data_IF_822394252130
#
_entry.id   IF_822394252130
#
_cell.length_a   1.000
_cell.length_b   1.000
_cell.length_c   1.000
_cell.angle_alpha   90.00
_cell.angle_beta   90.00
_cell.angle_gamma   90.00
#
_symmetry.space_group_name_H-M   'P 1'
#
loop_
_entity.id
_entity.type
_entity.pdbx_description
1 polymer ?
#
# COMPACT_ATOMS: atom_id res chain seq x y z
N UNK A 1 47.60 -59.53 2.90
CA UNK A 1 47.98 -59.35 1.27
C UNK A 1 47.61 -58.08 0.90
N UNK A 2 48.56 -57.43 0.34
CA UNK A 2 49.23 -56.24 -0.71
C UNK A 2 47.34 -55.48 -1.24
N UNK A 3 47.72 -54.68 -2.03
CA UNK A 3 48.47 -53.47 -1.92
C UNK A 3 48.41 -51.82 -2.61
N UNK A 4 48.11 -50.85 -2.17
CA UNK A 4 48.17 -49.86 -3.03
C UNK A 4 47.22 -49.04 -3.55
N UNK A 5 46.01 -48.04 -3.73
CA UNK A 5 46.61 -46.97 -3.98
C UNK A 5 46.39 -46.08 -5.97
N UNK A 6 45.64 -45.25 -5.59
CA UNK A 6 45.19 -43.99 -6.18
C UNK A 6 44.29 -43.57 -6.48
N UNK A 7 44.90 -42.04 -5.98
CA UNK A 7 44.17 -40.93 -6.13
C UNK A 7 43.42 -40.47 -7.74
N UNK A 8 42.51 -39.51 -7.83
CA UNK A 8 42.58 -38.14 -8.34
C UNK A 8 41.66 -37.34 -7.85
N UNK A 9 41.95 -36.21 -7.44
CA UNK A 9 41.17 -34.95 -7.44
C UNK A 9 40.47 -34.23 -8.73
N UNK A 10 39.44 -33.48 -8.84
CA UNK A 10 38.83 -32.54 -9.81
C UNK A 10 37.43 -31.97 -8.93
N UNK A 11 37.43 -31.24 -8.15
CA UNK A 11 36.77 -29.63 -8.71
C UNK A 11 35.92 -29.39 -9.46
N UNK A 12 35.16 -28.69 -8.60
CA UNK A 12 34.73 -27.49 -9.26
C UNK A 12 32.89 -27.42 -9.14
N UNK A 13 31.99 -26.58 -8.27
CA UNK A 13 31.32 -25.80 -8.95
C UNK A 13 29.66 -25.92 -8.64
N UNK A 14 29.64 -24.87 -7.44
CA UNK A 14 28.04 -24.35 -7.13
C UNK A 14 27.27 -23.82 -8.60
N UNK A 15 25.81 -24.64 -8.78
CA UNK A 15 25.25 -23.81 -9.23
C UNK A 15 23.77 -23.59 -9.02
N UNK A 16 22.99 -22.84 -8.67
CA UNK A 16 21.46 -22.62 -8.26
C UNK A 16 20.59 -22.92 -9.05
N UNK A 17 19.20 -23.51 -8.75
CA UNK A 17 18.46 -23.49 -9.28
C UNK A 17 17.74 -22.07 -10.17
N UNK A 18 18.24 -21.55 -11.11
CA UNK A 18 17.35 -20.73 -11.95
C UNK A 18 16.25 -21.47 -12.59
N UNK A 19 14.64 -21.57 -11.78
CA UNK A 19 14.09 -21.62 -12.97
C UNK A 19 13.58 -21.42 -14.38
N UNK A 20 14.46 -21.45 -15.09
CA UNK A 20 13.87 -20.68 -16.30
C UNK A 20 12.94 -21.47 -17.31
N UNK A 21 11.15 -20.68 -17.41
CA UNK A 21 10.54 -21.67 -17.95
C UNK A 21 10.70 -22.00 -19.54
N UNK A 22 11.17 -23.49 -20.04
CA UNK A 22 10.88 -23.80 -21.38
C UNK A 22 10.94 -23.17 -22.18
N UNK A 23 11.31 -22.57 -23.46
CA UNK A 23 10.74 -21.84 -24.46
C UNK A 23 10.44 -23.48 -25.43
N UNK A 24 9.20 -23.56 -26.16
CA UNK A 24 8.87 -24.72 -27.03
C UNK A 24 9.01 -24.13 -28.60
N UNK A 25 9.50 -25.21 -29.20
CA UNK A 25 10.40 -25.11 -30.70
C UNK A 25 9.41 -24.32 -31.40
N UNK A 26 10.10 -23.40 -31.96
CA UNK A 26 10.16 -23.05 -33.07
C UNK A 26 10.34 -20.90 -33.61
N UNK A 27 11.32 -20.93 -32.92
CA UNK A 27 11.47 -19.88 -32.93
C UNK A 27 13.15 -18.62 -33.51
N UNK A 28 13.28 -18.12 -34.73
CA UNK A 28 14.71 -17.69 -34.59
C UNK A 28 14.79 -16.30 -34.11
N UNK A 29 16.33 -15.89 -33.88
CA UNK A 29 16.90 -15.39 -32.56
C UNK A 29 16.65 -14.28 -31.77
N UNK A 30 16.16 -13.46 -31.10
CA UNK A 30 16.62 -12.41 -30.27
C UNK A 30 16.67 -12.08 -29.04
N UNK A 31 17.34 -11.51 -28.17
CA UNK A 31 17.40 -11.56 -26.59
C UNK A 31 16.03 -11.50 -25.65
N UNK A 32 15.11 -11.95 -26.17
CA UNK A 32 13.70 -12.57 -25.31
C UNK A 32 12.87 -13.34 -25.35
N UNK A 33 12.28 -14.48 -24.97
CA UNK A 33 11.34 -15.39 -25.25
C UNK A 33 10.23 -14.07 -25.53
N UNK A 34 9.81 -14.91 -26.43
CA UNK A 34 8.44 -14.40 -27.50
C UNK A 34 7.14 -15.16 -27.36
N UNK A 35 5.88 -14.55 -26.81
CA UNK A 35 5.11 -15.84 -26.84
C UNK A 35 4.66 -16.01 -27.64
N UNK A 36 3.73 -17.36 -27.81
CA UNK A 36 3.56 -18.86 -28.59
C UNK A 36 2.82 -18.30 -29.85
N UNK A 37 2.48 -16.99 -30.33
CA UNK A 37 1.62 -16.11 -31.35
C UNK A 37 2.51 -15.75 -32.30
N UNK A 38 3.97 -15.52 -32.10
CA UNK A 38 4.51 -14.50 -32.96
C UNK A 38 5.44 -15.32 -34.18
N UNK A 39 5.53 -15.05 -35.77
CA UNK A 39 6.28 -16.00 -36.66
C UNK A 39 6.88 -15.07 -36.71
N UNK A 40 8.34 -15.20 -36.97
CA UNK A 40 9.57 -14.62 -37.50
C UNK A 40 9.69 -15.24 -38.80
N UNK A 41 9.73 -14.21 -39.73
CA UNK A 41 10.56 -14.59 -40.92
C UNK A 41 11.81 -13.93 -41.30
N UNK A 42 12.92 -14.93 -41.95
CA UNK A 42 14.08 -14.46 -42.69
C UNK A 42 13.61 -14.42 -43.88
N UNK A 43 13.92 -12.98 -44.30
CA UNK A 43 14.33 -13.13 -45.94
C UNK A 43 14.25 -11.83 -46.70
N UNK A 44 14.86 -11.01 -46.86
CA UNK A 44 15.14 -10.02 -48.46
C UNK A 44 13.93 -9.21 -48.92
N UNK A 45 13.99 -7.62 -48.66
CA UNK A 45 13.80 -6.66 -49.34
C UNK A 45 12.53 -6.75 -50.32
N UNK A 46 11.49 -5.89 -50.09
CA UNK A 46 11.07 -4.67 -51.14
C UNK A 46 10.14 -3.83 -50.15
N UNK A 47 10.91 -2.46 -50.12
CA UNK A 47 10.42 -1.54 -49.22
C UNK A 47 9.35 -0.83 -49.92
N UNK A 48 8.37 -0.84 -49.56
CA UNK A 48 7.02 0.02 -50.32
C UNK A 48 5.96 0.22 -48.83
N UNK A 49 6.54 1.47 -48.75
CA UNK A 49 5.75 2.37 -47.85
C UNK A 49 4.18 3.09 -48.22
N UNK A 50 3.14 2.75 -47.23
CA UNK A 50 2.17 3.56 -47.33
C UNK A 50 1.74 4.24 -46.18
N UNK A 51 2.16 5.29 -46.07
CA UNK A 51 1.19 6.34 -45.13
C UNK A 51 0.84 6.35 -44.00
N UNK A 52 1.38 7.04 -42.89
CA UNK A 52 0.87 7.04 -41.51
C UNK A 52 -0.16 7.63 -40.99
N UNK A 53 -1.18 6.25 -40.98
CA UNK A 53 -2.09 6.75 -40.08
C UNK A 53 -2.03 6.76 -38.54
N UNK A 54 -2.14 8.31 -38.31
CA UNK A 54 -1.84 8.63 -36.77
C UNK A 54 -2.83 7.31 -35.85
N UNK A 55 -1.89 6.70 -35.16
CA UNK A 55 -2.73 6.06 -33.96
C UNK A 55 -2.52 7.12 -32.52
N UNK A 56 -3.36 7.04 -32.02
CA UNK A 56 -3.79 7.91 -31.11
C UNK A 56 -3.46 6.71 -29.60
N UNK A 57 -2.13 7.38 -28.98
CA UNK A 57 -1.53 6.64 -27.97
C UNK A 57 -2.70 6.23 -26.80
N UNK A 58 -3.26 5.25 -26.47
CA UNK A 58 -3.77 4.95 -25.63
C UNK A 58 -2.73 5.18 -24.00
N UNK A 59 -3.55 5.82 -22.96
CA UNK A 59 -2.59 5.97 -22.04
C UNK A 59 -1.54 4.74 -21.55
N UNK A 60 -0.39 4.95 -21.86
CA UNK A 60 0.47 4.65 -21.51
C UNK A 60 1.39 5.02 -20.46
N UNK A 61 0.87 4.74 -19.41
CA UNK A 61 1.09 5.26 -18.21
C UNK A 61 2.78 5.38 -18.05
N UNK A 62 3.48 6.29 -18.20
CA UNK A 62 4.76 6.21 -18.28
C UNK A 62 4.72 6.54 -16.52
N UNK A 63 5.72 5.07 -16.06
CA UNK A 63 6.12 5.18 -14.59
C UNK A 63 7.75 6.07 -14.96
N UNK A 64 7.54 7.45 -15.65
CA UNK A 64 8.42 8.32 -15.34
C UNK A 64 9.31 8.05 -13.50
N UNK A 65 10.22 7.54 -14.25
CA UNK A 65 11.39 7.66 -12.58
C UNK A 65 11.17 9.14 -11.65
N UNK A 66 10.53 9.26 -11.30
CA UNK A 66 10.70 10.77 -10.20
C UNK A 66 11.61 10.35 -9.30
N UNK A 67 12.37 12.01 -9.86
CA UNK A 67 13.70 12.09 -8.59
C UNK A 67 13.12 12.14 -7.32
N UNK A 68 13.70 11.35 -6.21
CA UNK A 68 12.96 11.46 -5.20
C UNK A 68 13.32 12.60 -4.63
N UNK A 69 12.24 13.17 -3.86
CA UNK A 69 11.93 14.47 -3.17
C UNK A 69 11.56 14.62 -2.25
N UNK A 70 11.88 15.08 -1.31
CA UNK A 70 11.60 15.06 0.34
C UNK A 70 10.34 16.04 0.16
N UNK A 71 9.74 15.95 1.21
CA UNK A 71 8.36 16.63 1.61
C UNK A 71 7.87 16.67 3.12
N UNK A 72 6.95 17.20 3.51
CA UNK A 72 6.60 17.26 4.68
C UNK A 72 5.07 17.14 5.31
N UNK A 73 4.87 16.02 6.00
CA UNK A 73 3.39 15.83 6.30
C UNK A 73 2.71 17.42 6.81
N UNK A 74 2.26 18.17 6.77
CA UNK A 74 1.44 18.97 7.12
C UNK A 74 -0.01 18.90 7.66
N UNK A 75 -0.61 17.79 8.10
CA UNK A 75 -2.08 17.39 9.12
C UNK A 75 -1.86 16.55 9.87
N UNK A 76 -2.56 17.02 10.65
CA UNK A 76 -2.03 16.26 12.06
C UNK A 76 -2.44 14.86 12.39
N UNK A 77 -3.60 14.56 11.66
CA UNK A 77 -4.29 13.56 11.37
C UNK A 77 -3.93 12.45 9.79
N UNK A 78 -2.78 12.11 9.70
CA UNK A 78 -2.36 11.48 8.24
C UNK A 78 -2.24 10.94 8.93
N UNK A 79 -2.30 9.47 7.79
CA UNK A 79 -1.43 7.64 7.98
C UNK A 79 -0.89 7.29 6.70
N UNK A 80 -0.12 6.66 6.61
CA UNK A 80 0.21 5.98 5.44
C UNK A 80 -0.42 4.50 5.75
N UNK A 81 -0.42 3.97 4.20
CA UNK A 81 -1.45 2.28 3.32
C UNK A 81 -0.70 2.28 3.03
N UNK A 82 -0.98 0.68 2.69
CA UNK A 82 -0.42 -0.63 1.93
C UNK A 82 -0.45 -0.19 1.10
N UNK A 83 -1.39 0.38 0.49
CA UNK A 83 -2.19 0.40 -1.39
C UNK A 83 -2.34 1.72 -1.75
N UNK A 84 -2.29 2.18 -2.63
CA UNK A 84 -3.28 4.03 -3.25
C UNK A 84 -4.29 4.08 -2.99
N UNK A 85 -5.16 3.40 -2.61
CA UNK A 85 -6.79 3.69 -2.41
C UNK A 85 -7.46 4.00 -0.66
N UNK A 86 -8.33 4.32 -1.28
CA UNK A 86 -8.90 5.07 0.25
C UNK A 86 -9.75 4.06 1.04
N UNK A 87 -9.36 2.74 0.51
CA UNK A 87 -9.54 1.42 1.67
C UNK A 87 -8.74 0.63 2.03
N UNK A 88 -7.33 1.04 1.69
CA UNK A 88 -6.13 0.69 2.26
C UNK A 88 -6.22 0.51 4.14
N UNK A 89 -5.43 -0.60 4.08
CA UNK A 89 -4.98 -0.39 5.48
C UNK A 89 -4.06 -0.06 5.76
N UNK A 90 -4.33 1.31 6.97
CA UNK A 90 -3.58 2.02 7.52
C UNK A 90 -2.70 1.32 8.08
N UNK A 91 -1.15 1.59 7.86
CA UNK A 91 0.07 0.58 8.32
C UNK A 91 0.52 1.64 10.11
N UNK A 92 0.51 2.87 9.75
CA UNK A 92 0.92 3.66 10.72
C UNK A 92 0.07 5.37 10.83
N UNK A 93 0.58 6.29 11.88
CA UNK A 93 -0.07 7.37 11.74
C UNK A 93 1.33 7.93 11.34
N UNK A 94 1.07 9.50 10.87
CA UNK A 94 2.30 10.18 10.36
C UNK A 94 2.56 11.58 11.64
N UNK A 95 3.51 11.49 11.83
CA UNK A 95 4.17 13.37 12.78
C UNK A 95 3.69 14.11 11.95
N UNK A 96 3.37 15.67 12.16
CA UNK A 96 3.24 16.61 11.56
C UNK A 96 4.72 17.03 11.47
N UNK A 97 5.18 17.26 10.40
CA UNK A 97 6.27 18.23 10.11
C UNK A 97 7.07 16.99 9.84
N UNK A 98 6.74 16.01 10.33
CA UNK A 98 7.69 14.34 9.45
C UNK A 98 8.23 15.33 8.16
N UNK A 99 9.18 14.62 8.25
CA UNK A 99 10.05 14.39 6.19
C UNK A 99 9.54 13.22 5.92
N UNK A 100 9.02 12.90 4.85
CA UNK A 100 9.10 11.48 4.19
C UNK A 100 9.77 11.88 2.66
N UNK A 101 10.60 10.51 1.93
CA UNK A 101 11.09 10.37 0.62
C UNK A 101 9.76 10.22 -0.16
N UNK A 102 9.38 10.88 -1.38
CA UNK A 102 8.42 10.70 -2.18
C UNK A 102 9.00 10.20 -3.76
N UNK A 103 8.76 8.82 -3.90
CA UNK A 103 9.79 7.90 -4.72
C UNK A 103 8.83 7.72 -6.18
N UNK A 104 7.48 8.08 -5.78
CA UNK A 104 6.60 7.26 -6.96
C UNK A 104 5.15 8.32 -6.67
N UNK A 105 4.92 8.54 -7.78
CA UNK A 105 3.51 9.59 -7.58
C UNK A 105 2.68 8.17 -8.61
N UNK A 106 0.82 8.23 -7.91
CA UNK A 106 -0.10 7.53 -8.82
C UNK A 106 -1.21 7.91 -7.88
N UNK A 107 -2.03 8.84 -8.91
CA UNK A 107 -3.04 9.95 -8.83
C UNK A 107 -2.51 10.84 -7.80
N UNK A 108 -3.64 11.12 -6.33
CA UNK A 108 -3.32 11.31 -5.62
C UNK A 108 -2.50 10.94 -4.49
N UNK A 109 -1.56 9.86 -4.99
CA UNK A 109 -0.78 9.09 -3.81
C UNK A 109 0.21 9.32 -4.34
N UNK A 110 1.04 9.07 -2.91
CA UNK A 110 2.52 9.66 -3.02
C UNK A 110 3.21 7.76 -2.40
N UNK A 111 3.70 7.42 -3.00
CA UNK A 111 4.91 6.36 -2.42
C UNK A 111 5.75 6.80 -1.68
N UNK A 112 5.88 6.33 -0.09
CA UNK A 112 6.98 6.85 0.69
C UNK A 112 8.03 5.37 0.83
N UNK A 113 7.87 4.76 0.84
CA UNK A 113 8.70 3.26 0.69
C UNK A 113 9.52 3.51 -0.44
N UNK A 114 10.86 3.06 -0.34
CA UNK A 114 11.77 2.63 -1.46
C UNK A 114 11.14 1.68 -2.09
N UNK A 115 11.54 1.63 -3.30
CA UNK A 115 11.99 0.68 -4.08
C UNK A 115 11.94 -1.12 -3.97
N UNK A 116 11.43 -1.94 -4.21
CA UNK A 116 11.67 -3.20 -3.18
C UNK A 116 11.14 -3.35 -1.91
N UNK A 117 11.14 -2.05 -0.87
CA UNK A 117 10.09 -2.19 0.47
C UNK A 117 8.31 -2.45 0.12
N UNK A 118 8.12 -2.94 1.16
CA UNK A 118 6.65 -3.28 1.05
C UNK A 118 6.16 -1.89 0.92
N UNK A 119 4.77 -1.90 0.22
CA UNK A 119 4.51 -0.79 -0.46
C UNK A 119 3.97 0.09 0.71
N UNK A 120 4.18 1.64 0.80
CA UNK A 120 3.39 2.59 1.95
C UNK A 120 3.47 3.81 1.19
N UNK A 121 2.18 4.16 1.35
CA UNK A 121 1.41 5.41 0.24
C UNK A 121 0.95 6.49 1.55
N UNK A 122 1.17 7.88 1.06
CA UNK A 122 0.22 8.48 1.43
C UNK A 122 -0.08 9.49 0.94
N UNK A 123 -1.22 10.52 0.78
CA UNK A 123 -2.29 11.23 0.14
C UNK A 123 -0.99 12.26 0.08
N UNK A 124 -1.11 13.45 -1.47
CA UNK A 124 -0.56 14.14 -1.78
C UNK A 124 -0.96 15.55 -0.87
N UNK A 125 -2.23 15.58 -0.37
CA UNK A 125 -2.94 16.64 -0.15
C UNK A 125 -2.26 16.80 1.17
N UNK A 126 -1.66 15.70 2.22
CA UNK A 126 -1.58 15.82 3.38
C UNK A 126 0.24 16.22 3.60
N UNK A 127 0.20 16.45 2.34
CA UNK A 127 2.46 16.79 2.02
C UNK A 127 2.26 18.36 1.39
N UNK A 128 3.29 18.81 2.07
CA UNK A 128 3.90 19.93 1.64
C UNK A 128 5.56 20.00 1.32
N UNK A 129 6.14 21.10 0.15
CA UNK A 129 7.41 21.03 -0.16
C UNK A 129 8.88 22.07 1.41
N UNK A 130 7.83 22.53 1.75
CA UNK A 130 8.79 23.49 3.08
C UNK A 130 8.20 23.15 4.54
N UNK A 131 8.74 22.88 5.12
CA UNK A 131 8.61 22.35 6.83
C UNK A 131 7.55 23.56 7.61
N UNK A 132 6.18 23.04 7.60
CA UNK A 132 5.17 23.73 7.88
C UNK A 132 6.03 24.58 9.64
N UNK A 133 6.08 26.19 9.61
CA UNK A 133 5.88 26.28 10.49
C UNK A 133 5.71 25.72 12.12
N UNK A 134 4.74 25.85 12.49
CA UNK A 134 3.50 25.71 13.52
C UNK A 134 2.42 24.86 12.90
N UNK A 135 2.46 23.77 13.83
CA UNK A 135 1.06 22.69 13.42
C UNK A 135 0.18 23.62 13.42
N UNK A 136 -1.14 23.28 12.35
CA UNK A 136 -2.40 23.87 12.45
C UNK A 136 -2.53 23.88 13.72
N UNK A 137 -3.38 25.25 14.58
CA UNK A 137 -3.66 25.36 15.46
C UNK A 137 -4.40 24.18 16.00
N UNK A 138 -4.24 23.37 17.10
CA UNK A 138 -5.10 22.30 17.48
C UNK A 138 -5.94 23.37 17.67
N UNK A 139 -7.30 23.08 17.52
CA UNK A 139 -8.24 24.14 18.17
C UNK A 139 -8.19 23.33 19.53
N UNK A 140 -7.96 24.22 20.52
CA UNK A 140 -8.22 23.91 21.67
C UNK A 140 -8.99 24.13 21.80
N UNK A 141 -10.23 23.38 21.69
CA UNK A 141 -11.90 23.46 22.45
C UNK A 141 -11.73 23.24 23.85
N UNK A 142 -12.33 24.08 24.92
CA UNK A 142 -12.43 23.73 26.03
C UNK A 142 -13.08 22.40 26.58
N UNK A 143 -12.77 21.55 27.59
CA UNK A 143 -13.00 20.19 27.79
C UNK A 143 -14.59 20.24 27.63
N UNK A 144 -14.74 19.73 26.57
CA UNK A 144 -15.77 19.05 26.43
C UNK A 144 -16.79 18.25 27.79
N UNK A 145 -17.37 18.67 28.68
CA UNK A 145 -17.88 17.88 29.79
C UNK A 145 -19.48 17.26 28.68
N UNK A 146 -18.85 16.37 28.49
CA UNK A 146 -19.70 15.55 27.25
C UNK A 146 -21.33 14.81 27.86
N UNK A 147 -22.16 16.24 27.80
CA UNK A 147 -23.86 16.01 28.17
C UNK A 147 -24.51 15.37 26.56
N UNK A 148 -25.15 14.06 27.09
CA UNK A 148 -24.66 12.88 26.28
C UNK A 148 -26.05 13.93 24.97
N UNK A 149 -26.10 14.66 24.59
CA UNK A 149 -26.64 15.24 22.69
C UNK A 149 -26.34 13.89 21.86
N UNK A 150 -26.88 13.56 20.45
CA UNK A 150 -26.76 12.65 19.89
C UNK A 150 -25.75 13.27 18.95
N UNK A 151 -24.70 12.99 19.21
CA UNK A 151 -23.51 13.57 18.10
C UNK A 151 -23.65 13.10 16.42
N UNK A 152 -23.68 14.70 15.71
CA UNK A 152 -24.21 14.78 14.22
C UNK A 152 -23.07 14.40 13.77
N UNK A 153 -22.29 13.57 14.05
CA UNK A 153 -21.28 12.77 13.23
C UNK A 153 -21.67 11.46 13.47
N UNK A 154 -22.51 10.61 13.99
CA UNK A 154 -22.91 9.38 13.91
C UNK A 154 -23.34 8.54 12.82
N UNK A 155 -22.76 8.12 12.17
CA UNK A 155 -23.44 7.37 10.96
C UNK A 155 -24.15 6.22 10.72
N UNK A 156 -24.06 5.44 12.04
CA UNK A 156 -24.74 4.37 12.35
C UNK A 156 -24.54 4.10 13.89
N UNK A 157 -25.67 3.48 14.45
CA UNK A 157 -25.31 2.93 15.83
C UNK A 157 -25.35 1.80 15.60
N UNK A 158 -24.31 0.71 16.30
CA UNK A 158 -24.23 -0.74 16.34
C UNK A 158 -24.01 -1.43 17.60
N UNK A 159 -24.24 -2.77 18.05
CA UNK A 159 -24.36 -3.40 18.53
C UNK A 159 -22.96 -4.21 19.34
N UNK A 160 -22.06 -4.61 19.92
CA UNK A 160 -21.49 -5.30 19.56
C UNK A 160 -22.21 -7.37 20.10
N UNK A 161 -21.64 -7.79 18.71
CA UNK A 161 -22.30 -9.46 18.67
C UNK A 161 -21.83 -10.37 19.72
N UNK A 162 -20.86 -10.12 20.16
CA UNK A 162 -20.02 -10.73 20.78
C UNK A 162 -18.69 -10.26 22.11
N UNK A 163 -19.14 -10.96 23.10
CA UNK A 163 -17.89 -10.44 24.28
C UNK A 163 -16.55 -10.75 24.22
N UNK A 164 -15.64 -11.38 22.81
CA UNK A 164 -14.82 -11.99 22.66
C UNK A 164 -13.78 -10.66 21.76
N UNK A 165 -14.83 -9.63 20.91
CA UNK A 165 -13.86 -8.26 20.28
C UNK A 165 -13.35 -7.71 21.24
N UNK A 166 -11.96 -7.40 20.73
CA UNK A 166 -11.39 -6.11 20.90
C UNK A 166 -12.02 -4.93 20.21
N UNK A 167 -11.30 -3.69 20.27
CA UNK A 167 -11.15 -2.18 20.02
C UNK A 167 -9.24 -2.38 19.81
N UNK A 168 -9.29 -1.25 18.98
CA UNK A 168 -7.94 -1.11 18.37
C UNK A 168 -7.47 0.08 18.62
N UNK A 169 -6.15 0.72 18.60
CA UNK A 169 -5.82 1.82 18.03
C UNK A 169 -5.43 2.48 16.90
N UNK A 170 -5.70 1.40 15.65
CA UNK A 170 -5.70 1.59 14.10
C UNK A 170 -6.30 0.40 13.60
N UNK A 171 -6.63 0.76 12.54
CA UNK A 171 -7.81 -0.36 11.80
C UNK A 171 -6.85 -1.35 11.46
N UNK A 172 -5.91 -2.11 11.84
CA UNK A 172 -5.18 -3.05 11.96
C UNK A 172 -5.30 -4.34 12.85
N UNK A 173 -4.84 -5.42 12.74
CA UNK A 173 -5.22 -6.67 13.77
C UNK A 173 -3.93 -6.95 14.40
N UNK A 174 -2.45 -6.17 13.93
CA UNK A 174 -1.35 -6.19 14.74
C UNK A 174 -1.16 -4.92 15.58
N UNK A 175 -2.33 -3.58 15.59
CA UNK A 175 -2.45 -2.77 16.32
C UNK A 175 -2.51 -3.21 17.82
N UNK A 176 -1.97 -2.29 18.41
CA UNK A 176 -2.37 -2.35 20.20
C UNK A 176 -3.79 -2.58 20.48
N UNK A 177 -4.49 -3.59 21.13
CA UNK A 177 -5.52 -3.80 21.38
C UNK A 177 -5.97 -2.81 22.30
N UNK A 178 -7.14 -2.05 22.76
CA UNK A 178 -7.28 -1.34 23.82
C UNK A 178 -8.08 -1.28 25.32
N UNK A 179 -9.27 -2.37 24.61
CA UNK A 179 -10.39 -2.76 25.48
C UNK A 179 -11.43 -4.04 24.87
N UNK A 180 -11.65 -4.41 25.37
CA UNK A 180 -12.65 -5.76 25.33
C UNK A 180 -14.12 -5.23 24.96
N UNK A 181 -14.51 -5.65 24.06
CA UNK A 181 -16.10 -5.37 24.08
C UNK A 181 -17.12 -6.62 25.21
N UNK A 182 -18.30 -5.51 24.95
CA UNK A 182 -19.51 -6.10 26.22
C UNK A 182 -20.43 -6.99 24.79
N UNK A 183 -20.67 -8.09 25.07
CA UNK A 183 -22.04 -8.38 24.52
C UNK A 183 -23.00 -7.34 24.56
N UNK A 184 -23.51 -6.87 23.42
CA UNK A 184 -24.92 -6.32 23.39
C UNK A 184 -24.33 -4.43 23.83
N UNK A 185 -22.69 -4.54 23.86
CA UNK A 185 -22.33 -2.82 23.90
C UNK A 185 -23.14 -2.05 22.95
N UNK A 186 -24.00 -0.93 23.44
CA UNK A 186 -24.38 0.09 22.23
C UNK A 186 -22.83 0.88 21.89
N UNK A 187 -22.21 0.72 20.37
CA UNK A 187 -21.47 1.58 19.73
C UNK A 187 -21.33 2.52 18.58
N UNK A 188 -21.15 3.93 19.24
CA UNK A 188 -21.98 4.78 17.97
C UNK A 188 -20.91 4.56 17.00
N UNK A 189 -21.17 4.95 15.60
CA UNK A 189 -19.66 4.37 14.45
C UNK A 189 -19.91 5.55 13.58
N UNK A 190 -18.84 6.45 13.70
CA UNK A 190 -18.47 7.64 12.47
C UNK A 190 -17.62 7.46 11.64
N UNK A 191 -17.13 6.49 11.31
CA UNK A 191 -16.25 6.35 10.03
C UNK A 191 -16.22 4.22 9.82
N UNK A 192 -16.69 4.29 8.62
CA UNK A 192 -16.31 2.64 7.98
C UNK A 192 -15.07 2.86 7.32
N UNK A 193 -14.13 1.87 7.10
CA UNK A 193 -13.17 1.62 6.77
C UNK A 193 -12.40 -0.13 6.28
N UNK A 194 -12.87 -0.27 5.12
CA UNK A 194 -12.74 -1.90 4.61
C UNK A 194 -13.47 -2.52 5.97
N UNK A 195 -13.00 -3.68 6.68
CA UNK A 195 -13.75 -4.24 7.47
C UNK A 195 -13.61 -3.55 9.11
N UNK A 196 -13.53 -2.34 9.02
CA UNK A 196 -13.13 -1.70 10.80
C UNK A 196 -14.41 -0.10 10.65
N UNK A 197 -14.58 -0.25 12.07
CA UNK A 197 -15.58 0.97 11.89
C UNK A 197 -14.92 1.40 13.28
N UNK A 198 -14.60 2.93 13.13
CA UNK A 198 -14.71 4.04 13.99
C UNK A 198 -15.35 4.05 15.34
N UNK A 199 -14.78 4.22 15.84
CA UNK A 199 -16.27 4.18 17.11
C UNK A 199 -15.95 5.65 18.35
N UNK A 200 -15.02 6.47 17.97
CA UNK A 200 -14.43 7.87 18.42
C UNK A 200 -14.91 8.18 17.06
N UNK A 201 -15.26 10.38 17.33
CA UNK A 201 -15.36 10.92 16.91
C UNK A 201 -13.56 11.49 16.01
N UNK A 202 -13.60 12.21 14.72
CA UNK A 202 -12.34 12.44 14.49
C UNK A 202 -11.41 13.53 15.57
N UNK A 203 -10.47 13.30 15.65
CA UNK A 203 -9.24 14.03 16.46
C UNK A 203 -9.64 13.47 17.71
N UNK A 204 -10.71 12.66 18.71
CA UNK A 204 -10.11 11.91 19.56
C UNK A 204 -9.18 11.03 19.18
N UNK A 205 -8.87 10.12 20.41
CA UNK A 205 -8.16 8.83 19.96
C UNK A 205 -8.96 7.99 19.62
N UNK A 206 -8.14 7.34 18.84
CA UNK A 206 -8.59 6.66 17.80
C UNK A 206 -8.86 4.88 18.25
N UNK A 207 -10.56 4.79 18.51
CA UNK A 207 -10.81 3.65 18.58
C UNK A 207 -11.49 2.97 17.82
N UNK A 208 -10.94 1.70 17.22
CA UNK A 208 -11.55 0.82 15.82
C UNK A 208 -12.24 -0.50 16.71
N UNK A 209 -12.67 -0.88 15.49
CA UNK A 209 -13.61 -2.40 16.07
C UNK A 209 -13.82 -3.08 14.63
N UNK A 210 -13.47 -4.38 14.68
CA UNK A 210 -13.79 -4.97 13.25
C UNK A 210 -15.21 -5.42 12.85
N UNK A 211 -15.46 -4.60 12.00
CA UNK A 211 -17.22 -4.56 12.00
C UNK A 211 -18.26 -5.96 11.88
N UNK A 212 -17.27 -6.95 11.94
CA UNK A 212 -17.98 -8.24 11.50
C UNK A 212 -18.21 -8.63 13.16
N UNK A 213 -17.77 -7.79 14.53
CA UNK A 213 -18.59 -8.12 15.48
C UNK A 213 -19.51 -7.07 16.03
N UNK A 214 -19.78 -6.22 15.05
CA UNK A 214 -21.32 -5.12 14.88
C UNK A 214 -22.36 -6.06 14.34
N UNK A 215 -23.34 -5.73 15.20
CA UNK A 215 -24.89 -5.75 14.11
C UNK A 215 -24.96 -3.99 13.83
N UNK A 216 -24.55 -3.84 12.59
CA UNK A 216 -25.59 -2.60 12.05
C UNK A 216 -25.64 -3.35 10.43
#
# INVERSE_FOLDING_TARGET
>A
MKALALSLALFSLLTTDVWAKNCRNSQPCGNSCISWNKTCRIGISSYVAPTPTIRTPSPTTSHETAVASDLYVQDNDTYSVNSPNHTARRLRRMAFGEMVRAYQQVGDWIRISEPGQPDEWITRQSLTLSKPPHSPAQSEKPPLKYELSEPKDVIAWSHAQTDAAFTYALPSRTAPRLRRLVLGEKLPVYELMGDWARITPAGADEEWVIRRYLGI
#
